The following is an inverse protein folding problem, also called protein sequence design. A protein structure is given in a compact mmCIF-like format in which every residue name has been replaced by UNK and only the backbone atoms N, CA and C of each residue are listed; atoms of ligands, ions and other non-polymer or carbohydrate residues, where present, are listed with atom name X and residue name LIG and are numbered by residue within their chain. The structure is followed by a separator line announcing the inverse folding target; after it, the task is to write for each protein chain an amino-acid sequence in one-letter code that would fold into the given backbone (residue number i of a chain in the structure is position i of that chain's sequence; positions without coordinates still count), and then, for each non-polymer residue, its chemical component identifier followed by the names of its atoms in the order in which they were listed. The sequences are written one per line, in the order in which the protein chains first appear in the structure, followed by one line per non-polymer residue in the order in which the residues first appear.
data_IF_753587530537
#
_entry.id   IF_753587530537
#
_cell.length_a   1.000
_cell.length_b   1.000
_cell.length_c   1.000
_cell.angle_alpha   90.00
_cell.angle_beta   90.00
_cell.angle_gamma   90.00
#
_symmetry.space_group_name_H-M   'P 1'
#
loop_
_entity.id
_entity.type
_entity.pdbx_description
1 polymer ?
#
# COMPACT_ATOMS: atom_id res chain seq x y z
N UNK A 1 34.95 -15.34 -47.05
CA UNK A 1 33.58 -14.55 -46.44
C UNK A 1 32.95 -15.34 -46.41
N UNK A 2 32.31 -15.44 -45.05
CA UNK A 2 31.21 -16.07 -44.72
C UNK A 2 31.48 -17.75 -44.40
N UNK A 3 31.39 -18.02 -42.56
CA UNK A 3 30.87 -19.24 -41.94
C UNK A 3 30.84 -18.67 -40.76
N UNK A 4 29.60 -18.94 -40.59
CA UNK A 4 28.90 -19.34 -39.05
C UNK A 4 28.60 -18.84 -38.20
N UNK A 5 27.58 -17.82 -37.08
CA UNK A 5 27.14 -18.39 -35.94
C UNK A 5 25.75 -18.29 -35.88
N UNK A 6 25.19 -19.33 -35.66
CA UNK A 6 23.33 -19.83 -35.39
C UNK A 6 23.70 -19.11 -33.52
N UNK A 7 22.88 -18.11 -33.36
CA UNK A 7 22.76 -17.13 -32.00
C UNK A 7 21.56 -18.08 -31.88
N UNK A 8 21.49 -19.07 -30.61
CA UNK A 8 20.43 -19.68 -29.38
C UNK A 8 19.50 -18.84 -29.39
N UNK A 9 18.62 -18.44 -29.84
CA UNK A 9 17.12 -17.68 -29.50
C UNK A 9 16.36 -18.48 -28.25
N UNK A 10 16.85 -17.75 -26.83
CA UNK A 10 17.03 -18.34 -25.50
C UNK A 10 15.92 -18.00 -25.59
N UNK A 11 15.14 -18.34 -24.46
CA UNK A 11 13.61 -18.09 -23.79
C UNK A 11 13.82 -17.28 -22.28
N UNK A 12 14.49 -16.09 -22.90
CA UNK A 12 15.43 -14.98 -21.84
C UNK A 12 14.86 -14.14 -21.54
N UNK A 13 13.86 -13.30 -22.64
CA UNK A 13 13.87 -12.02 -23.16
C UNK A 13 12.61 -11.70 -22.51
N UNK A 14 11.23 -12.47 -22.01
CA UNK A 14 10.09 -12.22 -21.47
C UNK A 14 10.38 -11.89 -20.36
N UNK A 15 11.33 -12.49 -19.17
CA UNK A 15 12.14 -12.54 -17.76
C UNK A 15 12.69 -10.65 -17.99
N UNK A 16 13.70 -10.37 -18.22
CA UNK A 16 14.04 -9.62 -18.48
C UNK A 16 13.28 -7.93 -19.06
N UNK A 17 12.31 -8.34 -19.61
CA UNK A 17 11.08 -7.32 -20.08
C UNK A 17 10.62 -6.66 -19.18
N UNK A 18 9.90 -8.07 -18.03
CA UNK A 18 9.43 -7.70 -16.66
C UNK A 18 10.23 -7.21 -15.66
N UNK A 19 11.75 -7.54 -15.54
CA UNK A 19 12.08 -6.86 -14.63
C UNK A 19 13.18 -5.51 -14.84
N UNK A 20 13.11 -5.12 -16.15
CA UNK A 20 13.26 -3.88 -16.80
C UNK A 20 12.76 -2.55 -15.69
N UNK A 21 11.69 -2.95 -15.17
CA UNK A 21 10.63 -2.16 -14.66
C UNK A 21 10.95 -2.27 -12.92
N UNK A 22 11.53 -3.30 -12.63
CA UNK A 22 12.10 -3.29 -11.18
C UNK A 22 12.95 -2.39 -10.47
N UNK A 23 14.13 -2.05 -11.76
CA UNK A 23 15.07 -1.23 -11.30
C UNK A 23 15.17 0.07 -11.86
N UNK A 24 14.44 1.01 -11.49
CA UNK A 24 14.11 2.54 -11.21
C UNK A 24 14.63 2.52 -9.70
N UNK A 25 15.66 2.89 -9.30
CA UNK A 25 15.87 3.82 -8.07
C UNK A 25 14.90 4.57 -7.47
N UNK A 26 14.90 3.59 -6.43
CA UNK A 26 14.53 4.74 -4.99
C UNK A 26 13.18 5.42 -4.86
N UNK A 27 12.44 5.10 -3.40
CA UNK A 27 11.54 6.02 -3.19
C UNK A 27 12.31 7.12 -3.35
N UNK A 28 12.16 8.21 -4.15
CA UNK A 28 11.70 9.50 -4.45
C UNK A 28 9.97 9.54 -4.24
N UNK A 29 9.38 9.03 -3.16
CA UNK A 29 8.10 9.36 -2.80
C UNK A 29 7.93 11.08 -3.64
N UNK A 30 7.90 10.91 -4.72
CA UNK A 30 6.68 11.92 -4.73
C UNK A 30 5.36 11.99 -3.98
N UNK A 31 5.79 12.94 -3.35
CA UNK A 31 4.69 13.60 -2.03
C UNK A 31 3.67 14.31 -3.17
N UNK A 32 2.54 13.07 -3.69
CA UNK A 32 1.57 13.85 -3.86
C UNK A 32 0.99 14.40 -2.89
N UNK A 33 0.46 15.85 -3.18
CA UNK A 33 0.34 17.03 -1.94
C UNK A 33 -0.22 15.69 -0.59
N UNK A 34 0.64 15.92 0.60
CA UNK A 34 -0.20 14.72 1.42
C UNK A 34 -1.05 15.83 2.18
N UNK A 35 -2.74 15.53 1.58
CA UNK A 35 -3.71 15.88 2.34
C UNK A 35 -3.20 15.83 3.72
N UNK A 36 -3.27 17.43 4.39
CA UNK A 36 -3.30 18.05 5.32
C UNK A 36 -3.79 16.83 6.67
N UNK A 37 -2.67 16.56 7.36
CA UNK A 37 -3.09 15.40 8.71
C UNK A 37 -4.34 16.24 9.90
N UNK A 38 -5.57 15.68 9.58
CA UNK A 38 -6.44 16.12 10.10
C UNK A 38 -6.86 15.15 11.02
N UNK A 39 -7.22 15.50 12.53
CA UNK A 39 -7.57 15.17 13.70
C UNK A 39 -9.28 14.47 13.38
N UNK A 40 -9.60 13.58 13.25
CA UNK A 40 -10.98 13.23 13.29
C UNK A 40 -11.84 12.54 14.42
N UNK A 41 -12.78 12.67 15.28
CA UNK A 41 -13.22 12.40 16.23
C UNK A 41 -13.76 10.71 15.97
N UNK A 42 -13.43 9.77 16.59
CA UNK A 42 -13.16 8.17 16.26
C UNK A 42 -14.72 8.22 16.38
N UNK A 43 -15.53 8.70 16.67
CA UNK A 43 -17.24 8.23 17.03
C UNK A 43 -17.51 8.88 15.44
N UNK A 44 -16.80 9.72 15.02
CA UNK A 44 -16.90 9.94 13.06
C UNK A 44 -16.83 8.65 12.06
N UNK A 45 -15.77 7.88 12.36
CA UNK A 45 -15.22 6.68 12.03
C UNK A 45 -16.59 5.31 11.96
N UNK A 46 -16.25 5.12 10.86
CA UNK A 46 -17.06 3.85 10.34
C UNK A 46 -16.75 2.78 9.87
N UNK A 47 -16.57 1.46 10.11
CA UNK A 47 -16.28 0.68 8.99
C UNK A 47 -16.15 0.15 7.94
N UNK A 48 -15.52 -0.08 6.49
CA UNK A 48 -15.78 0.58 5.37
C UNK A 48 -16.80 -1.05 4.83
N UNK A 49 -17.50 -0.85 4.78
CA UNK A 49 -18.79 -2.03 4.41
C UNK A 49 -18.25 -3.14 3.07
N UNK A 50 -17.22 -2.35 2.33
CA UNK A 50 -16.11 -2.92 1.48
C UNK A 50 -15.06 -3.48 1.67
N UNK A 51 -14.63 -3.69 3.29
CA UNK A 51 -13.79 -4.25 4.13
C UNK A 51 -13.45 -5.63 3.36
N UNK A 52 -12.04 -6.07 2.79
CA UNK A 52 -11.79 -7.35 2.12
C UNK A 52 -11.22 -8.30 3.43
N UNK A 53 -10.09 -7.69 3.92
CA UNK A 53 -10.14 -8.28 5.72
C UNK A 53 -11.06 -8.33 6.98
N UNK A 54 -11.49 -9.45 6.72
CA UNK A 54 -12.73 -9.87 8.14
C UNK A 54 -12.37 -10.09 9.14
N UNK A 55 -11.25 -10.78 9.06
CA UNK A 55 -10.42 -11.88 10.49
C UNK A 55 -9.45 -10.78 10.68
N UNK A 56 -9.23 -11.09 11.95
CA UNK A 56 -8.68 -10.27 12.79
C UNK A 56 -7.86 -11.76 13.76
N UNK A 57 -7.32 -11.95 14.25
CA UNK A 57 -6.21 -13.00 15.96
C UNK A 57 -6.75 -11.61 17.01
N UNK A 58 -7.38 -12.38 17.82
CA UNK A 58 -7.74 -11.55 19.02
C UNK A 58 -6.17 -11.10 20.31
N UNK A 59 -5.21 -11.91 19.88
CA UNK A 59 -3.87 -11.61 20.19
C UNK A 59 -3.41 -10.34 19.27
N UNK A 60 -3.70 -10.84 18.33
CA UNK A 60 -2.60 -9.14 17.45
C UNK A 60 -3.55 -8.09 17.80
N UNK A 61 -4.75 -7.90 17.97
CA UNK A 61 -5.20 -6.28 17.82
C UNK A 61 -5.23 -6.20 19.37
N UNK A 62 -4.99 -7.62 20.42
CA UNK A 62 -4.32 -6.48 21.88
C UNK A 62 -3.14 -5.87 21.78
N UNK A 63 -2.12 -6.53 21.17
CA UNK A 63 -0.83 -5.84 20.66
C UNK A 63 -0.95 -4.76 20.06
N UNK A 64 -1.63 -4.73 19.02
CA UNK A 64 -1.73 -3.21 18.42
C UNK A 64 -2.43 -2.04 19.55
N UNK A 65 -3.55 -2.31 20.12
CA UNK A 65 -4.09 -1.25 21.16
C UNK A 65 -3.02 -1.38 22.01
N UNK A 66 -1.79 -2.32 22.74
CA UNK A 66 -0.99 -1.45 23.66
C UNK A 66 -0.05 -0.85 23.04
N UNK A 67 0.11 -1.12 21.82
CA UNK A 67 1.35 -0.30 21.04
C UNK A 67 1.03 1.40 20.60
N UNK A 68 -0.77 1.00 20.43
CA UNK A 68 -0.98 2.73 19.89
C UNK A 68 -1.00 3.40 21.24
N UNK A 69 -1.71 3.08 22.42
CA UNK A 69 -1.62 3.74 23.62
C UNK A 69 -0.42 4.05 23.70
N UNK A 70 0.98 3.00 23.93
CA UNK A 70 2.52 3.84 24.37
C UNK A 70 2.42 4.96 23.11
N UNK A 71 2.41 4.58 21.94
CA UNK A 71 3.17 5.53 20.25
C UNK A 71 2.34 5.90 20.11
N UNK A 72 1.02 6.14 19.76
CA UNK A 72 -0.47 6.44 19.25
C UNK A 72 -0.50 6.06 18.52
N UNK A 73 -1.32 6.53 17.27
CA UNK A 73 -1.10 6.07 15.37
C UNK A 73 0.06 6.50 14.68
N UNK A 74 1.19 5.41 14.65
CA UNK A 74 2.30 6.51 13.62
C UNK A 74 1.76 6.36 12.44
N UNK A 75 1.00 5.66 11.85
CA UNK A 75 0.74 5.62 10.27
C UNK A 75 -1.06 6.16 10.31
N UNK A 76 -1.27 7.60 9.62
CA UNK A 76 -2.87 8.11 9.29
C UNK A 76 -3.78 7.45 8.63
N UNK A 77 -4.80 7.20 9.21
CA UNK A 77 -5.56 6.70 8.80
C UNK A 77 -6.31 7.03 7.65
N UNK A 78 -6.64 6.61 6.25
CA UNK A 78 -7.11 7.34 5.02
C UNK A 78 -8.74 6.98 4.98
N UNK A 79 -9.36 8.26 5.10
CA UNK A 79 -10.89 7.94 4.97
C UNK A 79 -11.39 8.92 4.08
N UNK A 80 -12.33 8.91 3.52
CA UNK A 80 -13.53 9.52 2.81
C UNK A 80 -14.90 9.75 3.50
N UNK A 81 -15.28 10.59 2.94
CA UNK A 81 -17.18 11.39 3.57
C UNK A 81 -17.70 10.11 3.30
N UNK A 82 -18.61 10.08 4.58
CA UNK A 82 -19.65 8.71 4.50
C UNK A 82 -20.74 8.89 3.18
N UNK A 83 -20.89 8.68 2.49
CA UNK A 83 -21.90 8.29 1.14
C UNK A 83 -23.12 8.79 1.59
N UNK A 84 -23.72 9.05 3.07
CA UNK A 84 -25.39 9.01 3.36
C UNK A 84 -24.82 10.02 4.39
N UNK A 85 -23.97 10.33 5.18
CA UNK A 85 -24.26 11.28 5.93
C UNK A 85 -22.82 12.45 5.71
N UNK A 86 -22.91 12.89 5.20
CA UNK A 86 -21.95 14.07 4.18
C UNK A 86 -21.79 14.97 5.72
N UNK A 87 -22.44 15.11 6.71
CA UNK A 87 -21.53 16.02 7.97
C UNK A 87 -21.32 15.78 8.85
N UNK A 88 -20.76 14.32 8.79
CA UNK A 88 -20.32 13.47 10.09
C UNK A 88 -18.93 12.76 9.84
#
# INVERSE_FOLDING_TARGET
MSDKKAERRGLGRGLSALMADVNLASPSREEAPRRAEMRIPVENLEPNPDQPRRDFSAEALDELAASIREKGVIQPLIVRPHPRKPDH
#
